data_IF_154439870183
#
_entry.id   IF_154439870183
#
_cell.length_a   1.000
_cell.length_b   1.000
_cell.length_c   1.000
_cell.angle_alpha   90.00
_cell.angle_beta   90.00
_cell.angle_gamma   90.00
#
_symmetry.space_group_name_H-M   'P 1'
#
loop_
_entity.id
_entity.type
_entity.pdbx_description
1 polymer ?
#
# COMPACT_ATOMS: atom_id res chain seq x y z
N UNK A 1 -6.79 -73.06 8.35
CA UNK A 1 -6.71 -71.75 9.11
C UNK A 1 -7.85 -70.60 9.03
N UNK A 2 -8.05 -70.23 10.10
CA UNK A 2 -9.17 -69.74 10.54
C UNK A 2 -8.24 -68.13 10.54
N UNK A 3 -8.85 -67.02 9.57
CA UNK A 3 -8.75 -65.63 9.50
C UNK A 3 -9.53 -65.25 10.13
N UNK A 4 -8.75 -64.78 11.85
CA UNK A 4 -9.95 -63.76 12.64
C UNK A 4 -10.29 -62.36 11.94
N UNK A 5 -11.38 -62.27 10.93
CA UNK A 5 -12.31 -60.77 10.81
C UNK A 5 -12.30 -60.04 11.47
N UNK A 6 -12.06 -60.00 12.97
CA UNK A 6 -12.53 -59.09 13.77
C UNK A 6 -11.42 -58.27 14.32
N UNK A 7 -9.91 -59.02 13.60
CA UNK A 7 -8.68 -58.40 14.40
C UNK A 7 -8.72 -57.38 13.03
N UNK A 8 -9.12 -57.49 11.59
CA UNK A 8 -9.01 -56.38 10.77
C UNK A 8 -10.03 -55.67 10.81
N UNK A 9 -11.00 -55.60 11.51
CA UNK A 9 -11.74 -54.25 11.58
C UNK A 9 -11.18 -53.62 12.96
N UNK A 10 -10.77 -53.98 13.96
CA UNK A 10 -10.28 -53.40 15.07
C UNK A 10 -8.83 -52.66 14.77
N UNK A 11 -7.81 -53.00 14.06
CA UNK A 11 -7.12 -52.24 13.51
C UNK A 11 -7.51 -51.35 12.76
N UNK A 12 -8.41 -51.84 11.76
CA UNK A 12 -9.50 -49.84 10.80
C UNK A 12 -9.56 -49.11 11.64
N UNK A 13 -10.50 -49.59 12.69
CA UNK A 13 -11.20 -48.37 13.59
C UNK A 13 -10.05 -48.05 14.38
N UNK A 14 -8.76 -48.57 15.01
CA UNK A 14 -7.71 -47.58 15.61
C UNK A 14 -6.86 -46.65 14.63
N UNK A 15 -6.60 -47.21 13.36
CA UNK A 15 -6.02 -46.35 12.58
C UNK A 15 -7.05 -45.31 12.03
N UNK A 16 -8.30 -45.29 11.92
CA UNK A 16 -9.33 -44.19 12.02
C UNK A 16 -9.10 -43.32 13.08
N UNK A 17 -9.41 -43.79 14.38
CA UNK A 17 -9.20 -43.11 15.59
C UNK A 17 -7.62 -41.71 15.71
N UNK A 18 -6.74 -42.77 15.22
CA UNK A 18 -5.40 -42.00 15.30
C UNK A 18 -5.32 -41.34 13.92
N UNK A 19 -5.74 -40.88 12.59
CA UNK A 19 -5.96 -40.46 11.91
C UNK A 19 -6.93 -39.35 12.36
N UNK A 20 -7.84 -39.47 13.09
CA UNK A 20 -8.76 -38.31 13.27
C UNK A 20 -8.32 -37.75 14.34
N UNK A 21 -7.60 -38.16 15.21
CA UNK A 21 -6.95 -37.52 16.34
C UNK A 21 -5.81 -36.51 15.88
N UNK A 22 -5.05 -37.08 14.65
CA UNK A 22 -4.04 -35.61 13.46
C UNK A 22 -4.65 -34.96 13.21
N UNK A 23 -5.20 -34.88 13.27
CA UNK A 23 -6.83 -33.62 12.30
C UNK A 23 -7.03 -32.46 12.86
N UNK A 24 -6.84 -32.96 14.54
CA UNK A 24 -6.96 -31.64 15.51
C UNK A 24 -5.46 -31.08 15.77
N UNK A 25 -4.96 -30.80 14.50
CA UNK A 25 -4.06 -29.73 15.05
C UNK A 25 -4.71 -28.60 15.59
N UNK A 26 -4.17 -27.96 16.27
CA UNK A 26 -4.64 -26.95 17.49
C UNK A 26 -3.98 -25.72 16.32
N UNK A 27 -5.48 -24.65 15.89
CA UNK A 27 -4.71 -23.64 15.19
C UNK A 27 -4.07 -22.94 15.76
N UNK A 28 -2.82 -22.50 16.03
CA UNK A 28 -1.95 -21.76 16.47
C UNK A 28 -2.97 -20.30 16.14
N UNK A 29 -3.69 -19.77 17.36
CA UNK A 29 -4.04 -18.33 17.12
C UNK A 29 -3.21 -17.16 17.35
N UNK A 30 -1.83 -16.95 16.70
CA UNK A 30 -1.53 -16.06 16.84
C UNK A 30 -1.84 -14.35 17.78
N UNK A 31 -1.63 -14.70 18.75
CA UNK A 31 -2.27 -13.30 19.54
C UNK A 31 -1.67 -12.09 19.08
N UNK A 32 -2.00 -11.65 17.68
CA UNK A 32 -2.18 -10.47 17.47
C UNK A 32 -2.15 -9.09 18.95
N UNK A 33 -0.58 -8.69 19.03
CA UNK A 33 -1.09 -7.32 19.82
C UNK A 33 -0.83 -6.29 18.76
N UNK A 34 -2.00 -5.17 18.91
CA UNK A 34 -1.80 -3.84 18.31
C UNK A 34 -1.48 -3.08 19.55
N UNK A 35 -0.54 -1.95 18.94
CA UNK A 35 -0.13 -0.83 19.38
C UNK A 35 -0.03 -0.02 18.37
N UNK A 36 -0.70 1.30 19.49
CA UNK A 36 -1.01 2.63 18.34
C UNK A 36 0.05 3.75 18.36
N UNK A 37 0.70 3.65 17.40
CA UNK A 37 1.70 4.43 17.50
C UNK A 37 1.87 5.98 17.17
N UNK A 38 0.56 6.27 16.19
CA UNK A 38 0.31 7.80 15.61
C UNK A 38 -0.59 7.95 15.53
N UNK A 39 -1.67 9.21 15.82
CA UNK A 39 -3.07 9.46 15.33
C UNK A 39 -2.77 10.38 13.75
N UNK A 40 -3.17 9.72 12.78
CA UNK A 40 -3.09 10.52 11.51
C UNK A 40 -4.36 10.81 10.79
N UNK A 41 -4.82 11.76 10.04
CA UNK A 41 -5.88 12.37 9.20
C UNK A 41 -5.80 11.40 8.07
N UNK A 42 -6.91 10.82 7.52
CA UNK A 42 -6.37 9.77 6.11
C UNK A 42 -5.40 9.82 5.49
N UNK A 43 -4.48 8.80 6.28
CA UNK A 43 -3.41 8.30 6.04
C UNK A 43 -3.79 7.16 4.36
N UNK A 44 -2.82 7.52 3.43
CA UNK A 44 -2.65 6.62 2.21
C UNK A 44 -1.54 5.86 2.26
N UNK A 45 -0.23 6.43 1.75
CA UNK A 45 0.58 5.41 1.44
C UNK A 45 1.50 5.71 2.22
N UNK A 46 2.18 4.58 2.64
CA UNK A 46 3.30 4.61 3.54
C UNK A 46 4.60 3.65 3.20
N UNK A 47 5.74 4.11 3.71
CA UNK A 47 7.02 3.18 3.22
C UNK A 47 8.39 3.53 4.52
N UNK A 48 8.87 2.29 5.21
CA UNK A 48 9.97 2.20 6.39
C UNK A 48 11.37 3.11 5.27
N UNK A 49 11.61 4.33 5.67
CA UNK A 49 12.75 5.04 5.44
C UNK A 49 13.58 4.62 6.25
N UNK A 50 13.88 3.94 7.75
CA UNK A 50 14.94 3.29 8.37
C UNK A 50 14.12 1.69 8.83
N UNK A 51 14.76 1.34 10.06
CA UNK A 51 14.64 0.37 11.02
C UNK A 51 13.28 0.65 12.20
N UNK A 52 13.19 1.98 11.92
CA UNK A 52 12.54 3.11 13.62
C UNK A 52 11.34 3.90 12.90
N UNK A 53 11.46 4.42 11.63
CA UNK A 53 10.57 5.44 10.79
C UNK A 53 9.73 4.73 10.04
N UNK A 54 8.87 5.39 9.45
CA UNK A 54 8.33 5.18 8.30
C UNK A 54 7.58 6.43 8.02
N UNK A 55 8.13 7.12 6.73
CA UNK A 55 7.17 7.92 5.91
C UNK A 55 5.71 7.92 5.38
N UNK A 56 4.92 8.37 5.32
CA UNK A 56 3.17 8.38 5.76
C UNK A 56 2.30 9.85 4.57
N UNK A 57 2.09 9.97 3.89
CA UNK A 57 1.28 10.87 3.21
C UNK A 57 -0.14 10.39 3.86
N UNK A 58 -0.76 11.75 4.05
CA UNK A 58 -1.90 11.89 4.51
C UNK A 58 -2.95 12.71 3.07
N UNK A 59 -3.72 12.01 2.99
CA UNK A 59 -4.48 12.90 1.33
C UNK A 59 -4.57 14.37 1.29
N UNK A 60 -5.15 14.78 2.53
CA UNK A 60 -5.34 16.26 2.76
C UNK A 60 -3.65 17.50 1.87
N UNK A 61 -2.70 16.50 1.93
CA UNK A 61 -1.19 17.32 1.81
C UNK A 61 -0.01 17.12 2.39
N UNK A 62 -0.80 16.67 3.47
CA UNK A 62 0.66 16.30 4.57
C UNK A 62 1.37 15.26 3.85
N UNK A 63 3.10 14.95 4.27
CA UNK A 63 3.82 14.29 4.36
C UNK A 63 4.24 14.41 5.95
N UNK A 64 4.05 12.91 6.46
CA UNK A 64 5.15 12.99 7.89
C UNK A 64 5.91 11.62 8.15
N UNK A 65 6.65 11.76 8.81
CA UNK A 65 7.62 11.16 8.98
C UNK A 65 7.55 10.75 10.98
N UNK A 66 7.17 9.25 11.40
CA UNK A 66 7.27 9.07 12.30
C UNK A 66 8.26 8.14 13.06
N UNK A 67 8.68 8.22 13.80
CA UNK A 67 9.61 7.64 14.68
C UNK A 67 8.99 6.47 15.71
N UNK A 68 8.63 4.80 15.14
CA UNK A 68 8.22 4.14 15.58
C UNK A 68 8.15 3.55 16.87
N UNK A 69 9.69 3.74 17.58
CA UNK A 69 10.16 3.81 18.69
C UNK A 69 9.87 4.65 19.83
N UNK A 70 9.91 6.29 19.51
CA UNK A 70 9.65 7.22 20.39
C UNK A 70 8.55 7.65 20.02
N UNK A 71 7.41 7.59 19.02
CA UNK A 71 6.19 8.01 18.80
C UNK A 71 6.20 9.60 18.33
N UNK A 72 7.34 10.04 18.44
CA UNK A 72 7.51 11.23 17.84
C UNK A 72 7.48 11.48 16.00
N UNK A 73 6.67 12.57 15.76
CA UNK A 73 5.81 12.94 14.49
C UNK A 73 6.80 13.90 13.86
N UNK A 74 7.26 14.43 12.67
CA UNK A 74 8.08 15.51 12.31
C UNK A 74 6.86 15.21 10.48
N UNK A 75 6.19 16.50 10.26
CA UNK A 75 5.94 17.09 9.31
C UNK A 75 6.91 17.80 8.14
N UNK A 76 7.07 17.05 7.12
CA UNK A 76 7.92 17.48 6.24
C UNK A 76 6.97 18.17 4.84
N UNK A 77 7.76 19.27 4.60
CA UNK A 77 7.54 19.92 3.79
C UNK A 77 8.03 19.48 2.05
N UNK A 78 6.83 20.34 1.68
CA UNK A 78 7.04 19.70 0.13
C UNK A 78 6.31 20.89 -1.32
N UNK A 79 6.90 20.46 -2.18
CA UNK A 79 6.71 21.48 -3.22
C UNK A 79 5.44 21.12 -4.20
N UNK A 80 4.71 19.73 -3.97
CA UNK A 80 3.52 19.11 -4.89
C UNK A 80 2.61 19.95 -5.22
N UNK A 81 2.55 20.23 -6.76
CA UNK A 81 0.80 21.22 -6.92
C UNK A 81 -0.20 20.16 -7.20
N UNK A 82 -0.76 19.92 -6.21
CA UNK A 82 -1.50 18.87 -5.67
C UNK A 82 -3.39 19.32 -5.57
N UNK A 83 -4.00 18.57 -5.67
CA UNK A 83 -5.04 18.93 -5.41
C UNK A 83 -6.28 17.83 -4.78
N UNK A 84 -6.40 18.07 -3.09
CA UNK A 84 -7.41 17.19 -2.86
C UNK A 84 -8.81 16.92 -3.26
N UNK A 85 -9.56 16.08 -4.40
CA UNK A 85 -10.68 16.54 -5.03
C UNK A 85 -11.08 14.56 -5.01
N UNK A 86 -12.44 14.42 -4.11
CA UNK A 86 -13.09 13.71 -4.24
C UNK A 86 -12.19 12.30 -3.90
N UNK A 87 -11.61 11.29 -4.54
CA UNK A 87 -10.87 10.42 -3.56
C UNK A 87 -8.94 10.71 -3.88
N UNK A 88 -9.25 11.75 -4.42
CA UNK A 88 -7.49 12.35 -4.93
C UNK A 88 -6.68 13.22 -4.05
N UNK A 89 -5.37 13.37 -3.81
CA UNK A 89 -5.10 13.87 -3.08
C UNK A 89 -3.48 13.58 -3.18
N UNK A 90 -2.88 13.53 -1.93
CA UNK A 90 -1.63 12.82 -1.50
C UNK A 90 -1.74 11.37 -1.79
N UNK A 91 -1.02 10.65 -2.72
CA UNK A 91 -1.40 9.01 -2.67
C UNK A 91 -0.50 8.25 -2.20
N UNK A 92 -0.11 7.58 -2.70
CA UNK A 92 0.83 6.37 -2.61
C UNK A 92 2.39 6.83 -2.41
N UNK A 93 3.58 6.34 -1.64
CA UNK A 93 4.55 7.06 -1.40
C UNK A 93 5.63 5.64 -1.15
N UNK A 94 6.36 5.59 -2.08
CA UNK A 94 7.69 4.18 -1.71
C UNK A 94 9.31 5.11 -1.30
N UNK A 95 10.10 4.31 -0.64
CA UNK A 95 11.48 4.79 -0.37
C UNK A 95 12.39 3.70 -0.76
N UNK A 96 13.40 3.83 -1.40
CA UNK A 96 13.93 3.22 -2.24
C UNK A 96 16.03 3.62 -2.04
N UNK A 97 16.58 3.39 -1.66
CA UNK A 97 18.31 3.89 -1.63
C UNK A 97 18.41 5.93 -2.26
N UNK A 98 18.01 6.20 -1.02
CA UNK A 98 17.71 7.46 -0.44
C UNK A 98 17.18 8.32 -1.28
N UNK A 99 16.06 7.83 -2.28
CA UNK A 99 14.63 8.66 -3.10
C UNK A 99 13.42 8.24 -2.69
N UNK A 100 12.42 9.09 -2.74
CA UNK A 100 10.93 9.17 -2.17
C UNK A 100 10.56 9.13 -3.70
N UNK A 101 9.31 8.36 -3.66
CA UNK A 101 8.58 8.43 -4.88
C UNK A 101 6.97 8.71 -4.63
N UNK A 102 6.53 9.58 -5.35
CA UNK A 102 5.26 9.40 -4.69
C UNK A 102 4.23 9.37 -5.99
N UNK A 103 2.96 9.07 -5.80
CA UNK A 103 2.15 9.28 -6.66
C UNK A 103 1.11 10.24 -6.36
N UNK A 104 0.40 11.66 -7.02
CA UNK A 104 -0.63 12.61 -6.30
C UNK A 104 -1.29 12.99 -7.34
N UNK A 105 -2.38 13.16 -7.15
CA UNK A 105 -3.58 14.15 -8.07
C UNK A 105 -3.19 15.48 -8.33
N UNK A 106 -2.35 15.25 -9.48
CA UNK A 106 -1.73 16.83 -10.10
C UNK A 106 -3.01 17.73 -10.20
N UNK A 107 -3.05 19.21 -9.86
CA UNK A 107 -3.91 19.98 -10.09
C UNK A 107 -3.45 20.61 -11.45
N UNK A 108 -4.05 20.61 -12.79
CA UNK A 108 -4.26 20.85 -14.10
C UNK A 108 -4.65 21.97 -14.28
N UNK A 109 -4.75 22.69 -16.10
CA UNK A 109 -5.48 23.71 -16.19
C UNK A 109 -6.73 23.34 -16.33
N UNK A 110 -7.53 24.50 -15.43
CA UNK A 110 -8.79 24.07 -15.80
C UNK A 110 -9.59 23.53 -15.17
N UNK A 111 -9.29 22.78 -13.58
CA UNK A 111 -9.81 22.50 -12.30
C UNK A 111 -9.89 21.05 -13.07
N UNK A 112 -8.92 20.49 -14.02
CA UNK A 112 -8.87 18.51 -14.38
C UNK A 112 -7.72 18.01 -13.60
N UNK A 113 -7.75 16.83 -13.41
CA UNK A 113 -6.62 16.48 -12.59
C UNK A 113 -6.29 15.46 -13.36
N UNK A 114 -4.72 14.68 -12.92
CA UNK A 114 -4.31 13.47 -13.74
C UNK A 114 -3.50 12.85 -12.23
N UNK A 115 -3.81 11.33 -12.83
CA UNK A 115 -2.51 10.55 -11.72
C UNK A 115 -0.98 11.07 -12.38
N UNK A 116 -0.50 11.66 -11.15
CA UNK A 116 0.77 12.07 -11.84
C UNK A 116 2.03 11.40 -10.69
N UNK A 117 3.45 11.21 -11.02
CA UNK A 117 4.10 10.50 -10.12
C UNK A 117 5.47 11.67 -10.09
N UNK A 118 5.98 12.00 -8.97
CA UNK A 118 6.98 12.97 -8.59
C UNK A 118 8.67 11.66 -7.63
N UNK A 119 9.32 12.29 -7.84
CA UNK A 119 10.43 11.67 -7.08
C UNK A 119 11.67 13.16 -6.68
N UNK A 120 12.02 12.82 -5.47
CA UNK A 120 12.85 13.57 -4.68
C UNK A 120 14.10 12.43 -3.83
N UNK A 121 14.94 13.50 -3.60
CA UNK A 121 15.81 12.70 -2.38
C UNK A 121 15.18 13.07 -1.25
N UNK A 122 15.86 12.32 -0.38
CA UNK A 122 15.25 11.83 1.30
C UNK A 122 15.91 13.38 1.62
N UNK A 123 14.83 14.16 2.51
CA UNK A 123 15.15 15.42 3.30
C UNK A 123 14.36 15.43 4.38
N UNK A 124 14.64 15.22 5.73
CA UNK A 124 13.39 15.23 6.64
C UNK A 124 12.65 16.83 6.90
N UNK A 125 13.01 17.91 6.41
CA UNK A 125 12.77 19.11 6.27
C UNK A 125 11.74 19.59 5.10
N UNK A 126 12.42 19.12 4.12
CA UNK A 126 11.95 19.54 2.62
C UNK A 126 12.26 18.34 1.70
N UNK A 127 10.74 18.03 0.90
CA UNK A 127 10.76 17.17 0.12
C UNK A 127 10.76 17.84 -1.21
N UNK A 128 11.82 18.32 -2.28
CA UNK A 128 12.09 18.88 -3.46
C UNK A 128 11.55 17.78 -4.91
N UNK A 129 10.38 17.93 -4.63
CA UNK A 129 9.81 16.87 -5.69
C UNK A 129 10.07 17.17 -7.57
N UNK A 130 10.36 16.38 -8.45
CA UNK A 130 10.50 16.72 -9.55
C UNK A 130 9.44 15.60 -10.38
N UNK A 131 8.87 16.20 -11.41
CA UNK A 131 7.58 14.86 -11.99
C UNK A 131 8.24 14.12 -13.15
N UNK A 132 7.72 13.12 -12.73
CA UNK A 132 8.56 12.20 -13.65
C UNK A 132 7.84 11.22 -14.57
N UNK A 133 6.27 11.66 -14.46
CA UNK A 133 5.48 11.30 -15.01
C UNK A 133 3.98 11.83 -15.06
N UNK A 134 3.18 11.89 -16.00
CA UNK A 134 1.83 12.99 -15.81
C UNK A 134 0.77 11.69 -17.07
N UNK A 135 -0.19 11.50 -16.14
CA UNK A 135 -1.10 10.61 -16.58
C UNK A 135 -1.63 11.36 -17.95
N UNK A 136 -2.04 11.18 -19.38
CA UNK A 136 -2.95 12.33 -19.90
C UNK A 136 -4.22 11.35 -20.76
N UNK A 137 -5.28 11.73 -20.69
CA UNK A 137 -5.22 13.11 -21.11
C UNK A 137 -6.00 13.69 -19.29
N UNK A 138 -5.72 15.25 -18.61
CA UNK A 138 -6.13 15.20 -17.73
C UNK A 138 -7.65 15.14 -17.73
N UNK A 139 -8.62 14.51 -16.51
CA UNK A 139 -9.95 14.67 -16.81
C UNK A 139 -10.51 15.53 -15.23
N UNK A 140 -11.63 15.70 -16.04
CA UNK A 140 -12.49 16.61 -14.43
C UNK A 140 -13.30 15.31 -13.71
N UNK A 141 -12.76 15.05 -13.18
CA UNK A 141 -13.12 13.85 -12.08
C UNK A 141 -12.53 13.56 -10.40
N UNK A 142 -12.99 13.36 -9.65
CA UNK A 142 -12.73 13.09 -8.89
C UNK A 142 -12.61 11.34 -8.19
N UNK A 143 -12.67 10.78 -9.49
CA UNK A 143 -12.65 9.21 -8.40
C UNK A 143 -11.66 8.54 -9.68
N UNK A 144 -11.57 7.37 -8.82
CA UNK A 144 -10.33 6.02 -9.52
C UNK A 144 -9.30 6.57 -9.74
N UNK A 145 -8.27 6.81 -8.94
CA UNK A 145 -6.72 7.86 -9.43
C UNK A 145 -5.76 6.52 -9.94
N UNK A 146 -6.40 5.66 -9.14
CA UNK A 146 -5.31 4.06 -8.89
C UNK A 146 -4.14 4.71 -7.81
N UNK A 147 -2.68 4.73 -8.62
CA UNK A 147 -1.84 5.91 -7.44
C UNK A 147 -1.00 4.49 -7.30
N UNK A 148 -1.01 2.83 -6.80
CA UNK A 148 -0.44 2.34 -6.58
C UNK A 148 1.08 2.50 -6.96
N UNK A 149 2.11 2.56 -6.19
CA UNK A 149 3.75 2.41 -6.58
C UNK A 149 3.89 1.12 -6.34
N UNK A 150 5.23 0.91 -7.08
CA UNK A 150 6.20 -0.76 -6.46
C UNK A 150 7.27 -0.41 -7.31
N UNK A 151 8.56 -1.02 -6.86
CA UNK A 151 10.11 -1.19 -6.87
C UNK A 151 10.11 -2.64 -7.84
N UNK A 152 10.38 -2.71 -8.66
CA UNK A 152 11.23 -4.20 -8.93
C UNK A 152 12.59 -4.24 -9.73
N UNK A 153 13.45 -4.12 -9.45
CA UNK A 153 14.95 -3.87 -10.18
C UNK A 153 15.12 -2.67 -10.72
N UNK A 154 15.09 -2.45 -11.46
CA UNK A 154 15.16 -0.53 -12.27
C UNK A 154 14.37 0.45 -12.49
N UNK A 155 12.84 -0.95 -12.26
CA UNK A 155 11.40 -0.20 -12.61
C UNK A 155 10.62 0.21 -11.60
N UNK A 156 10.25 1.42 -11.84
CA UNK A 156 9.01 1.99 -11.14
C UNK A 156 7.94 1.48 -11.60
N UNK A 157 7.23 0.98 -11.40
CA UNK A 157 5.61 0.48 -11.40
C UNK A 157 4.98 1.49 -11.29
N UNK A 158 3.59 2.12 -11.23
CA UNK A 158 2.37 2.55 -11.19
C UNK A 158 1.31 1.91 -11.77
N UNK A 159 -0.09 2.66 -10.81
CA UNK A 159 -1.30 2.27 -11.63
C UNK A 159 -2.02 3.71 -11.76
N UNK A 160 -2.73 3.41 -12.82
CA UNK A 160 -3.67 4.84 -13.58
C UNK A 160 -5.05 4.12 -13.52
N UNK A 161 -6.05 4.99 -12.96
CA UNK A 161 -7.27 4.74 -13.11
C UNK A 161 -8.00 5.11 -14.31
N UNK A 162 -9.03 4.83 -14.49
CA UNK A 162 -9.66 5.40 -16.05
C UNK A 162 -10.99 6.40 -15.37
N UNK A 163 -10.77 6.98 -14.27
CA UNK A 163 -11.29 8.36 -13.41
C UNK A 163 -12.57 7.96 -13.65
N UNK A 164 -13.67 7.34 -13.67
CA UNK A 164 -15.14 7.08 -14.00
C UNK A 164 -15.22 7.09 -15.43
N UNK A 165 -14.88 7.14 -16.16
CA UNK A 165 -14.68 6.74 -17.56
C UNK A 165 -14.83 5.27 -18.55
N UNK A 166 -15.15 4.29 -17.44
CA UNK A 166 -14.71 2.95 -18.19
C UNK A 166 -14.00 2.56 -19.40
N UNK A 167 -14.47 3.04 -20.28
CA UNK A 167 -13.21 2.66 -21.76
C UNK A 167 -11.91 2.90 -21.82
N UNK A 168 -12.02 4.16 -20.96
CA UNK A 168 -10.61 5.06 -21.41
C UNK A 168 -9.04 3.53 -20.86
N UNK A 169 -9.68 3.03 -19.85
CA UNK A 169 -8.92 1.94 -19.53
C UNK A 169 -8.38 0.62 -20.55
N UNK A 170 -9.40 0.59 -21.50
CA UNK A 170 -9.12 -0.06 -22.59
C UNK A 170 -8.38 0.56 -23.75
N UNK A 171 -7.99 1.84 -23.78
CA UNK A 171 -7.88 2.60 -24.85
C UNK A 171 -6.23 2.47 -24.80
N UNK A 172 -5.60 1.80 -26.09
CA UNK A 172 -3.82 1.61 -25.74
C UNK A 172 -3.14 2.92 -26.28
N UNK A 173 -3.74 3.92 -26.19
CA UNK A 173 -3.24 5.33 -26.61
C UNK A 173 -2.63 6.03 -25.48
#
# INVERSE_FOLDING_TARGET
MVVDLNFHRVIRLFLSIIFFTFLWSNGFSANLNFEKIAKLKDPWGSSFISEDEIIVTEKSGKIKIINIATKELLEVQHNLNFLEYGQGGLLDIIYQNSNVWISYTENRVNWKTSTSIAKAKLNKQELNFKNIFQANPPIDSGYHFGSRLAIKDNYLFASAGERGQGMIAQDPT
#
